data_IF_537896750039
#
_entry.id   IF_537896750039
#
_cell.length_a   1.000
_cell.length_b   1.000
_cell.length_c   1.000
_cell.angle_alpha   90.00
_cell.angle_beta   90.00
_cell.angle_gamma   90.00
#
_symmetry.space_group_name_H-M   'P 1'
#
loop_
_entity.id
_entity.type
_entity.pdbx_description
1 polymer ?
#
# COMPACT_ATOMS: atom_id res chain seq x y z
N UNK A 1 10.07 2.02 13.24
CA UNK A 1 11.41 2.24 13.08
C UNK A 1 11.41 2.42 11.43
N UNK A 2 11.84 2.99 10.78
CA UNK A 2 12.18 2.83 9.01
C UNK A 2 13.12 2.09 8.36
N UNK A 3 13.03 0.79 8.29
CA UNK A 3 13.53 -0.66 8.05
C UNK A 3 13.85 -0.61 6.23
N UNK A 4 13.63 1.13 5.92
CA UNK A 4 13.85 0.83 4.47
C UNK A 4 15.13 0.10 3.89
N UNK A 5 16.01 1.00 4.62
CA UNK A 5 17.64 0.05 4.35
C UNK A 5 17.83 -1.18 4.34
N UNK A 6 17.35 -1.84 5.26
CA UNK A 6 17.42 -3.26 5.48
C UNK A 6 15.98 -3.97 4.47
N UNK A 7 15.19 -3.10 4.19
CA UNK A 7 14.56 -4.12 3.14
C UNK A 7 15.21 -4.28 1.99
N UNK A 8 15.82 -2.93 0.95
CA UNK A 8 16.32 -2.65 0.29
C UNK A 8 17.76 -3.71 0.04
N UNK A 9 18.47 -3.89 0.99
CA UNK A 9 19.87 -4.84 0.81
C UNK A 9 18.98 -6.27 0.89
N UNK A 10 17.87 -6.28 1.43
CA UNK A 10 17.49 -7.69 1.84
C UNK A 10 16.80 -8.31 -0.04
N UNK A 11 16.08 -7.05 -0.77
CA UNK A 11 15.61 -6.93 -2.01
C UNK A 11 16.57 -6.97 -3.01
N UNK A 12 17.81 -6.18 -2.73
CA UNK A 12 19.29 -6.41 -3.89
C UNK A 12 19.60 -7.74 -3.59
N UNK A 13 19.66 -8.87 -3.00
CA UNK A 13 19.36 -10.02 -2.96
C UNK A 13 18.70 -11.03 -3.93
N UNK A 14 17.87 -10.53 -4.15
CA UNK A 14 16.26 -11.10 -5.31
C UNK A 14 16.90 -10.26 -6.54
N UNK A 15 16.02 -11.31 -7.38
CA UNK A 15 16.49 -11.16 -8.99
C UNK A 15 15.03 -10.28 -9.09
N UNK A 16 15.36 -9.22 -10.34
CA UNK A 16 14.25 -8.04 -10.39
C UNK A 16 15.16 -6.91 -10.06
N UNK A 17 14.27 -6.06 -10.31
CA UNK A 17 14.18 -4.66 -9.67
C UNK A 17 13.62 -4.51 -8.10
N UNK A 18 14.69 -3.86 -7.50
CA UNK A 18 14.68 -3.96 -6.10
C UNK A 18 13.79 -2.73 -5.29
N UNK A 19 13.86 -1.68 -6.54
CA UNK A 19 13.09 -0.66 -5.76
C UNK A 19 11.12 -0.78 -6.39
N UNK A 20 11.34 -1.88 -7.54
CA UNK A 20 9.50 -2.06 -7.72
C UNK A 20 9.33 -3.16 -6.58
N UNK A 21 10.17 -3.94 -6.14
CA UNK A 21 9.66 -4.40 -4.88
C UNK A 21 9.25 -4.22 -4.09
N UNK A 22 10.16 -2.97 -3.23
CA UNK A 22 10.20 -2.55 -2.28
C UNK A 22 8.86 -1.45 -2.24
N UNK A 23 8.33 -0.83 -3.61
CA UNK A 23 6.89 -0.12 -3.98
C UNK A 23 6.25 -0.98 -3.45
N UNK A 24 6.26 -2.49 -4.12
CA UNK A 24 4.88 -2.96 -4.01
C UNK A 24 4.52 -3.63 -3.01
N UNK A 25 6.03 -3.93 -1.67
CA UNK A 25 5.81 -3.80 -0.43
C UNK A 25 4.78 -3.27 0.44
N UNK A 26 5.52 -1.79 0.44
CA UNK A 26 5.09 -0.63 1.02
C UNK A 26 3.86 -0.23 0.80
N UNK A 27 2.95 -0.72 -0.97
CA UNK A 27 1.85 -0.54 -1.19
C UNK A 27 0.64 -1.39 -0.50
N UNK A 28 1.26 -2.53 -0.52
CA UNK A 28 0.34 -4.00 -0.22
C UNK A 28 0.37 -3.48 1.53
N UNK A 29 1.45 -2.82 2.43
CA UNK A 29 1.63 -2.69 3.65
C UNK A 29 0.75 -1.81 4.26
N UNK A 30 1.13 -0.43 3.43
CA UNK A 30 0.06 0.67 3.59
C UNK A 30 -1.80 0.10 3.56
N UNK A 31 -1.59 -0.88 2.50
CA UNK A 31 -3.56 -0.60 2.33
C UNK A 31 -3.46 -1.63 3.57
N UNK A 32 -3.41 -2.72 3.93
CA UNK A 32 -3.67 -3.47 4.92
C UNK A 32 -3.47 -2.69 6.28
N UNK A 33 -2.81 -1.86 6.54
CA UNK A 33 -2.63 -1.22 7.82
C UNK A 33 -4.12 -0.04 7.47
N UNK A 34 -4.19 0.76 5.96
CA UNK A 34 -5.27 1.46 5.90
C UNK A 34 -7.03 0.78 6.30
N UNK A 35 -7.27 -0.59 5.92
CA UNK A 35 -8.29 -1.62 5.79
C UNK A 35 -8.63 -2.31 6.98
N UNK A 36 -7.13 -2.45 7.83
CA UNK A 36 -7.67 -3.29 8.63
C UNK A 36 -7.52 -1.98 10.23
N UNK A 37 -6.97 -1.43 10.15
CA UNK A 37 -7.01 -0.46 11.85
C UNK A 37 -7.50 1.26 11.11
N UNK A 38 -7.20 1.73 9.68
CA UNK A 38 -7.75 3.17 9.76
C UNK A 38 -9.02 3.16 8.77
N UNK A 39 -10.08 2.14 8.34
CA UNK A 39 -11.10 2.37 7.50
C UNK A 39 -12.00 2.71 7.73
N UNK A 40 -12.03 2.97 9.63
CA UNK A 40 -13.06 3.49 10.63
C UNK A 40 -12.57 4.88 10.55
N UNK A 41 -11.58 5.19 10.80
CA UNK A 41 -11.01 6.57 11.21
C UNK A 41 -11.55 7.73 9.85
N UNK A 42 -12.25 8.94 11.17
CA UNK A 42 -13.06 9.77 10.35
C UNK A 42 -11.97 10.67 9.64
N UNK A 43 -10.48 10.76 9.92
CA UNK A 43 -9.86 11.78 9.18
C UNK A 43 -9.22 11.07 7.83
N UNK A 44 -8.87 9.75 8.74
CA UNK A 44 -8.31 9.19 6.90
C UNK A 44 -9.18 8.81 6.11
N UNK A 45 -10.85 8.91 6.05
CA UNK A 45 -12.33 9.04 5.51
C UNK A 45 -12.03 10.33 4.91
N UNK A 46 -11.75 11.21 5.38
CA UNK A 46 -12.30 12.52 5.07
C UNK A 46 -10.84 12.80 3.98
N UNK A 47 -9.73 12.70 4.34
CA UNK A 47 -8.60 13.21 3.24
C UNK A 47 -8.86 12.10 2.26
N UNK A 48 -9.06 11.10 2.23
CA UNK A 48 -9.17 10.13 1.07
C UNK A 48 -10.73 10.53 -0.13
N UNK A 49 -11.86 11.40 1.03
CA UNK A 49 -12.68 12.15 0.15
C UNK A 49 -12.35 13.15 -0.37
N UNK A 50 -11.71 14.47 0.11
CA UNK A 50 -10.91 15.45 -0.74
C UNK A 50 -10.11 15.38 -1.48
N UNK A 51 -9.57 13.88 -1.94
CA UNK A 51 -8.94 13.96 -2.88
C UNK A 51 -9.27 12.61 -4.40
N UNK A 52 -10.72 13.45 -3.91
CA UNK A 52 -11.77 12.32 -5.05
C UNK A 52 -11.10 10.78 -5.28
N UNK A 53 -10.80 10.40 -3.51
CA UNK A 53 -10.38 8.61 -3.78
C UNK A 53 -9.00 8.18 -3.96
N UNK A 54 -8.78 7.11 -4.57
CA UNK A 54 -7.65 6.09 -5.38
C UNK A 54 -7.07 6.48 -6.24
N UNK A 55 -6.25 6.71 -7.11
CA UNK A 55 -5.83 6.87 -8.30
C UNK A 55 -6.42 5.77 -9.21
N UNK A 56 -6.53 5.53 -10.55
CA UNK A 56 -6.64 4.35 -11.11
C UNK A 56 -5.71 3.00 -10.72
N UNK A 57 -4.27 3.39 -10.62
CA UNK A 57 -3.34 2.02 -10.09
C UNK A 57 -3.53 1.54 -8.65
N UNK A 58 -3.88 2.23 -8.31
CA UNK A 58 -3.90 2.02 -6.51
C UNK A 58 -5.69 1.46 -6.27
N UNK A 59 -6.79 1.88 -7.01
CA UNK A 59 -7.89 1.45 -7.29
C UNK A 59 -7.79 -0.17 -8.20
N UNK A 60 -7.28 -0.44 -8.65
CA UNK A 60 -7.15 -1.97 -9.32
C UNK A 60 -6.03 -2.34 -8.13
N UNK A 61 -5.30 -2.17 -7.70
CA UNK A 61 -4.42 -2.46 -6.47
C UNK A 61 -5.59 -3.12 -5.32
N UNK A 62 -6.38 -2.52 -5.13
CA UNK A 62 -7.11 -2.50 -4.19
C UNK A 62 -8.28 -3.86 -4.33
N UNK A 63 -8.62 -3.92 -5.59
CA UNK A 63 -9.22 -4.85 -6.14
C UNK A 63 -8.80 -6.26 -6.17
N UNK A 64 -7.81 -6.14 -6.55
CA UNK A 64 -6.49 -7.50 -6.35
C UNK A 64 -6.32 -8.08 -5.51
N UNK A 65 -6.07 -7.08 -4.36
CA UNK A 65 -5.57 -7.63 -3.02
C UNK A 65 -6.87 -7.79 -2.01
N UNK A 66 -7.68 -7.14 -2.25
CA UNK A 66 -9.21 -7.73 -1.59
C UNK A 66 -10.90 -7.37 -2.69
N UNK A 67 -10.71 -8.77 -2.87
CA UNK A 67 -12.17 -9.13 -3.37
C UNK A 67 -13.03 -9.21 -3.34
N UNK A 68 -13.20 -9.10 -1.80
CA UNK A 68 -14.20 -9.12 -1.32
C UNK A 68 -15.09 -8.01 -0.64
N UNK A 69 -14.43 -6.58 -1.19
CA UNK A 69 -15.10 -5.24 -1.21
C UNK A 69 -16.11 -5.27 -2.50
N UNK A 70 -16.88 -6.10 -3.12
CA UNK A 70 -17.71 -5.90 -3.64
C UNK A 70 -19.12 -7.08 -2.81
#
# INVERSE_FOLDING_TARGET
MDNTFYDLKELFQQSGCPLCALKSRFEERYLDVLFYENVNDPNVRERIRNQNGFCQEHIQLIFQSRPSVL
#
